data_IF_004595694719
#
_entry.id   IF_004595694719
#
_cell.length_a   1.000
_cell.length_b   1.000
_cell.length_c   1.000
_cell.angle_alpha   90.00
_cell.angle_beta   90.00
_cell.angle_gamma   90.00
#
_symmetry.space_group_name_H-M   'P 1'
#
loop_
_entity.id
_entity.type
_entity.pdbx_description
1 polymer ?
#
# COMPACT_ATOMS: atom_id res chain seq x y z
N UNK A 1 -24.09 37.78 17.00
CA UNK A 1 -22.45 38.38 16.61
C UNK A 1 -22.43 37.62 15.29
N UNK A 2 -22.44 36.42 14.96
CA UNK A 2 -22.67 35.75 13.59
C UNK A 2 -23.88 35.96 13.12
N UNK A 3 -25.41 36.02 13.73
CA UNK A 3 -26.41 36.54 12.63
C UNK A 3 -26.90 37.78 12.16
N UNK A 4 -25.40 38.85 12.89
CA UNK A 4 -25.87 39.93 12.55
C UNK A 4 -24.33 40.64 11.74
N UNK A 5 -23.51 39.79 11.31
CA UNK A 5 -22.33 39.41 10.08
C UNK A 5 -21.21 40.05 10.96
N UNK A 6 -21.49 40.54 12.44
CA UNK A 6 -20.23 41.07 13.50
C UNK A 6 -19.10 40.02 13.47
N UNK A 7 -19.81 38.80 13.46
CA UNK A 7 -18.38 37.44 13.26
C UNK A 7 -18.44 37.00 12.35
N UNK A 8 -17.39 36.52 11.44
CA UNK A 8 -17.40 35.49 10.57
C UNK A 8 -17.40 33.90 11.26
N UNK A 9 -17.95 32.99 10.16
CA UNK A 9 -18.18 32.08 11.11
C UNK A 9 -16.40 31.13 10.45
N UNK A 10 -15.91 30.12 10.86
CA UNK A 10 -15.26 29.35 10.28
C UNK A 10 -15.61 27.88 9.24
N UNK A 11 -15.50 28.53 7.97
CA UNK A 11 -15.76 27.12 6.90
C UNK A 11 -14.73 26.26 7.00
N UNK A 12 -15.34 25.35 7.43
CA UNK A 12 -14.32 24.16 8.18
C UNK A 12 -14.05 23.47 6.56
N UNK A 13 -15.20 23.25 5.45
CA UNK A 13 -14.66 23.33 4.59
C UNK A 13 -13.82 23.54 3.59
N UNK A 14 -13.58 24.68 3.73
CA UNK A 14 -12.30 25.61 2.84
C UNK A 14 -11.03 25.28 3.83
N UNK A 15 -10.92 25.12 5.21
CA UNK A 15 -9.88 24.91 5.66
C UNK A 15 -9.09 24.02 5.54
N UNK A 16 -10.00 22.51 5.35
CA UNK A 16 -9.60 20.98 5.27
C UNK A 16 -9.27 20.93 3.93
N UNK A 17 -10.58 21.18 2.87
CA UNK A 17 -10.20 20.55 1.70
C UNK A 17 -9.87 21.35 0.56
N UNK A 18 -8.90 20.92 -0.33
CA UNK A 18 -8.38 21.45 -1.46
C UNK A 18 -9.43 21.27 -2.59
N UNK A 19 -9.52 22.31 -3.61
CA UNK A 19 -10.47 22.21 -4.80
C UNK A 19 -10.16 21.35 -5.72
N UNK A 20 -8.78 20.34 -6.09
CA UNK A 20 -8.25 19.95 -6.33
C UNK A 20 -7.03 19.23 -5.92
N UNK A 21 -7.24 18.10 -6.29
CA UNK A 21 -5.67 17.11 -6.37
C UNK A 21 -5.35 16.50 -7.36
N UNK A 22 -4.22 17.03 -7.79
CA UNK A 22 -3.09 16.35 -7.91
C UNK A 22 -2.67 15.48 -8.55
N UNK A 23 -2.44 14.65 -9.72
CA UNK A 23 -1.89 13.51 -9.98
C UNK A 23 -1.14 13.48 -11.17
N UNK A 24 -0.28 13.15 -10.99
CA UNK A 24 0.51 12.31 -12.50
C UNK A 24 1.14 11.15 -12.68
N UNK A 25 0.88 10.56 -13.44
CA UNK A 25 1.43 8.92 -14.58
C UNK A 25 2.43 9.49 -15.38
N UNK A 26 3.30 8.97 -15.78
CA UNK A 26 4.53 8.44 -16.67
C UNK A 26 4.73 7.12 -16.64
N UNK A 27 4.24 6.35 -18.06
CA UNK A 27 4.78 5.11 -18.62
C UNK A 27 5.70 5.22 -19.64
N UNK A 28 6.84 4.23 -19.76
CA UNK A 28 7.57 4.38 -20.83
C UNK A 28 7.51 2.97 -21.41
N UNK A 29 7.66 2.60 -22.46
CA UNK A 29 7.48 1.04 -22.79
C UNK A 29 7.69 0.66 -23.81
N UNK A 30 8.64 -0.58 -24.09
CA UNK A 30 9.78 -0.90 -25.36
C UNK A 30 9.28 -2.33 -26.06
N UNK A 31 8.53 -2.69 -26.68
CA UNK A 31 8.21 -4.08 -27.19
C UNK A 31 9.18 -4.47 -28.88
N UNK A 32 9.50 -5.46 -29.01
CA UNK A 32 10.19 -5.81 -29.96
C UNK A 32 10.52 -7.50 -30.03
N UNK A 33 11.08 -7.67 -31.38
CA UNK A 33 11.70 -9.44 -31.52
C UNK A 33 11.68 -9.93 -32.82
N UNK A 34 12.17 -10.89 -33.11
CA UNK A 34 11.90 -11.59 -34.04
C UNK A 34 10.98 -13.00 -34.20
N UNK A 35 11.21 -13.89 -34.91
CA UNK A 35 10.67 -15.37 -34.76
C UNK A 35 10.85 -16.30 -33.64
N UNK A 36 12.40 -15.82 -33.20
CA UNK A 36 12.82 -16.63 -31.63
C UNK A 36 12.79 -15.63 -30.40
N UNK A 37 12.31 -14.29 -30.58
CA UNK A 37 13.11 -13.96 -29.23
C UNK A 37 11.73 -12.64 -29.11
N UNK A 38 10.77 -12.59 -28.23
CA UNK A 38 9.56 -11.41 -28.24
C UNK A 38 9.89 -10.74 -27.08
N UNK A 39 10.23 -9.29 -27.03
CA UNK A 39 10.23 -8.81 -25.80
C UNK A 39 9.28 -7.54 -25.60
N UNK A 40 8.79 -7.37 -24.06
CA UNK A 40 8.05 -6.57 -23.97
C UNK A 40 8.54 -6.28 -21.92
N UNK A 41 9.15 -4.51 -22.17
CA UNK A 41 9.98 -4.17 -21.37
C UNK A 41 8.99 -2.63 -20.82
N UNK A 42 8.72 -2.66 -19.30
CA UNK A 42 7.87 -0.77 -19.14
C UNK A 42 7.99 -0.65 -17.94
N UNK A 43 8.75 0.87 -17.88
CA UNK A 43 8.65 1.19 -16.26
C UNK A 43 7.64 3.07 -16.39
N UNK A 44 6.53 2.66 -15.20
CA UNK A 44 6.09 3.40 -14.77
C UNK A 44 6.13 4.09 -13.61
N UNK A 45 5.57 5.38 -13.54
CA UNK A 45 6.14 6.27 -12.17
C UNK A 45 4.49 6.89 -11.88
N UNK A 46 4.03 6.68 -10.51
CA UNK A 46 2.78 7.77 -10.37
C UNK A 46 3.06 8.75 -9.12
N UNK A 47 2.41 9.70 -9.34
CA UNK A 47 2.17 10.27 -8.07
C UNK A 47 0.97 11.24 -7.67
N UNK A 48 0.56 11.00 -6.36
CA UNK A 48 -0.78 11.48 -5.96
C UNK A 48 -1.12 12.14 -5.10
N UNK A 49 -1.79 13.01 -4.89
CA UNK A 49 -2.05 14.37 -3.71
C UNK A 49 -3.00 13.82 -3.14
N UNK A 50 -3.39 13.91 -2.08
CA UNK A 50 -5.09 13.95 -1.19
C UNK A 50 -5.65 15.28 -1.88
N UNK A 51 -7.13 15.57 -1.44
CA UNK A 51 -7.94 16.43 -1.11
C UNK A 51 -7.83 17.03 -0.53
N UNK A 52 -7.52 16.08 1.04
CA UNK A 52 -7.02 17.14 2.12
C UNK A 52 -6.00 18.49 1.92
N UNK A 53 -5.88 19.58 2.76
CA UNK A 53 -4.73 20.88 2.96
C UNK A 53 -3.26 20.27 3.45
N UNK A 54 -3.18 18.79 3.64
CA UNK A 54 -1.94 17.90 4.49
C UNK A 54 -0.93 18.12 3.44
N UNK A 55 0.27 18.55 3.87
CA UNK A 55 1.22 18.77 2.71
C UNK A 55 1.99 16.88 3.15
N UNK A 56 1.31 16.33 3.97
CA UNK A 56 2.13 14.81 4.20
C UNK A 56 1.09 14.03 3.92
N UNK A 57 0.00 13.95 3.14
CA UNK A 57 -0.86 12.84 2.22
C UNK A 57 -0.82 12.76 1.08
N UNK A 58 0.31 11.81 0.67
CA UNK A 58 0.44 11.71 -0.76
C UNK A 58 0.69 10.21 -1.26
N UNK A 59 0.64 9.99 -2.23
CA UNK A 59 1.47 8.19 -2.59
C UNK A 59 1.98 8.27 -4.10
N UNK A 60 3.47 7.91 -3.83
CA UNK A 60 4.57 7.37 -5.05
C UNK A 60 4.21 6.17 -5.51
N UNK A 61 4.39 5.49 -7.02
CA UNK A 61 4.41 4.09 -7.37
C UNK A 61 5.49 4.30 -8.39
N UNK A 62 6.29 3.49 -8.24
CA UNK A 62 7.24 3.08 -9.42
C UNK A 62 6.85 1.55 -9.34
N UNK A 63 6.72 1.10 -10.41
CA UNK A 63 6.39 -0.02 -11.52
C UNK A 63 7.42 -0.24 -12.67
N UNK A 64 8.02 -1.83 -12.54
CA UNK A 64 8.96 -2.00 -13.92
C UNK A 64 8.06 -3.56 -14.35
N UNK A 65 8.05 -3.68 -15.04
CA UNK A 65 7.58 -5.23 -16.13
C UNK A 65 8.63 -5.45 -16.86
N UNK A 66 9.21 -6.70 -16.71
CA UNK A 66 9.67 -7.56 -18.24
C UNK A 66 9.27 -8.58 -18.78
N UNK A 67 8.64 -8.87 -19.77
CA UNK A 67 7.99 -10.02 -20.45
C UNK A 67 8.89 -10.65 -21.34
N UNK A 68 9.48 -11.78 -21.48
CA UNK A 68 11.09 -12.42 -22.53
C UNK A 68 9.80 -13.28 -22.91
N UNK A 69 9.31 -14.18 -24.21
CA UNK A 69 9.34 -14.91 -25.01
C UNK A 69 10.19 -15.76 -25.56
N UNK A 70 10.95 -16.85 -25.64
CA UNK A 70 11.89 -17.07 -26.33
C UNK A 70 11.87 -18.91 -26.92
N UNK A 71 11.97 -18.70 -28.28
CA UNK A 71 12.14 -20.01 -28.82
C UNK A 71 13.19 -20.47 -29.02
N UNK A 72 13.63 -21.49 -28.29
CA UNK A 72 15.36 -21.89 -27.77
C UNK A 72 15.64 -23.15 -28.69
N UNK A 73 14.21 -23.88 -29.10
CA UNK A 73 14.35 -24.53 -30.01
C UNK A 73 13.35 -24.80 -31.20
N UNK A 74 12.77 -25.05 -32.45
CA UNK A 74 11.71 -25.37 -33.02
C UNK A 74 10.56 -25.59 -32.07
N UNK A 75 10.84 -26.67 -31.02
CA UNK A 75 9.75 -27.61 -29.94
C UNK A 75 9.87 -26.74 -28.38
N UNK A 76 10.71 -25.88 -28.08
CA UNK A 76 10.89 -25.47 -26.99
C UNK A 76 10.77 -24.13 -26.82
N UNK A 77 9.63 -23.47 -26.15
CA UNK A 77 9.46 -21.82 -25.83
C UNK A 77 9.69 -21.93 -24.60
N UNK A 78 10.15 -20.77 -23.77
CA UNK A 78 10.15 -20.20 -22.51
C UNK A 78 9.90 -19.08 -22.42
N UNK A 79 9.02 -18.79 -21.39
CA UNK A 79 8.41 -17.81 -21.04
C UNK A 79 9.20 -17.09 -19.88
N UNK A 80 9.75 -16.02 -19.54
CA UNK A 80 9.85 -15.85 -18.91
C UNK A 80 9.32 -13.95 -18.50
N UNK A 81 8.91 -14.05 -16.98
CA UNK A 81 7.79 -12.80 -16.94
C UNK A 81 8.64 -12.40 -15.45
N UNK A 82 8.89 -11.09 -15.33
CA UNK A 82 9.18 -10.44 -13.91
C UNK A 82 8.27 -8.91 -13.57
N UNK A 83 7.77 -8.69 -12.40
CA UNK A 83 7.40 -7.46 -12.39
C UNK A 83 7.71 -6.68 -10.98
N UNK A 84 8.02 -5.41 -10.74
CA UNK A 84 8.72 -4.93 -9.64
C UNK A 84 7.35 -3.95 -9.41
N UNK A 85 7.46 -3.95 -7.95
CA UNK A 85 6.59 -2.29 -7.71
C UNK A 85 7.11 -2.15 -5.88
N UNK A 86 7.11 -0.66 -6.10
CA UNK A 86 7.71 -0.01 -5.03
C UNK A 86 6.70 1.18 -4.71
N UNK A 87 5.90 1.37 -3.77
CA UNK A 87 5.42 2.33 -3.51
C UNK A 87 5.20 2.34 -1.95
N UNK A 88 4.89 4.06 -1.60
CA UNK A 88 5.31 4.53 -0.67
C UNK A 88 3.91 5.26 -0.07
N UNK A 89 3.38 5.59 0.64
CA UNK A 89 2.20 6.33 1.18
C UNK A 89 2.34 7.01 2.67
N UNK A 90 2.65 8.43 2.79
CA UNK A 90 2.66 9.05 3.39
C UNK A 90 1.39 9.57 4.15
N UNK A 91 1.50 10.12 5.44
CA UNK A 91 -0.21 10.50 6.04
C UNK A 91 0.22 11.03 7.08
N UNK A 92 -0.43 12.10 7.74
CA UNK A 92 -0.55 12.56 9.13
C UNK A 92 -0.93 11.47 9.94
N UNK A 93 0.18 11.47 11.49
CA UNK A 93 -0.93 10.23 11.98
C UNK A 93 -2.12 9.95 12.60
N UNK A 94 -2.95 11.50 12.38
CA UNK A 94 -4.67 11.25 12.14
C UNK A 94 -4.60 10.65 10.48
N UNK A 95 -5.72 8.99 10.90
CA UNK A 95 -6.14 9.21 9.53
C UNK A 95 -6.86 9.85 8.68
N UNK A 96 -7.30 9.61 7.41
CA UNK A 96 -8.05 10.93 6.43
C UNK A 96 -9.50 10.87 6.93
N UNK A 97 -10.16 9.77 7.09
CA UNK A 97 -11.43 9.62 7.70
C UNK A 97 -11.92 9.98 8.71
N UNK A 98 -11.02 10.26 9.91
CA UNK A 98 -10.99 10.80 11.43
C UNK A 98 -11.04 12.43 11.21
N UNK A 99 -10.12 13.46 10.18
CA UNK A 99 -10.13 14.36 10.17
C UNK A 99 -11.63 14.85 8.97
N UNK A 100 -11.90 14.04 7.86
CA UNK A 100 -13.33 14.48 7.72
C UNK A 100 -14.06 14.71 8.86
N UNK A 101 -14.55 13.31 9.42
CA UNK A 101 -15.32 13.51 10.66
C UNK A 101 -15.31 14.61 11.47
N UNK A 102 -13.67 14.69 11.81
CA UNK A 102 -13.84 16.05 12.79
C UNK A 102 -14.45 17.36 12.00
N UNK A 103 -13.49 17.71 10.44
CA UNK A 103 -14.54 18.87 9.84
C UNK A 103 -15.60 19.01 9.90
N UNK A 104 -16.60 17.79 9.63
CA UNK A 104 -17.93 17.85 9.49
C UNK A 104 -18.65 17.55 10.66
N UNK A 105 -17.87 18.10 12.15
CA UNK A 105 -18.68 17.85 13.51
C UNK A 105 -18.22 18.75 13.88
N UNK A 106 -17.28 19.72 13.15
CA UNK A 106 -16.73 20.96 13.89
C UNK A 106 -17.87 22.35 13.66
N UNK A 107 -18.37 23.12 14.61
CA UNK A 107 -19.31 24.08 14.79
C UNK A 107 -18.70 25.38 14.08
N UNK A 108 -19.62 26.13 13.07
CA UNK A 108 -18.49 27.29 11.99
C UNK A 108 -18.57 28.42 13.32
N UNK A 109 -18.74 28.40 14.77
CA UNK A 109 -18.63 29.22 15.68
C UNK A 109 -17.31 29.04 16.19
N UNK A 110 -16.07 28.20 15.89
CA UNK A 110 -15.43 27.55 16.58
C UNK A 110 -14.18 27.92 15.65
N UNK A 111 -13.29 29.40 16.12
CA UNK A 111 -12.62 29.43 15.34
C UNK A 111 -11.24 28.39 15.47
N UNK A 112 -10.37 28.28 14.03
CA UNK A 112 -9.06 27.35 13.63
C UNK A 112 -8.25 27.73 14.90
N UNK A 113 -8.03 28.69 15.54
CA UNK A 113 -7.15 29.47 16.32
C UNK A 113 -7.63 29.93 17.47
N UNK A 114 -7.11 29.69 18.76
CA UNK A 114 -7.21 30.30 20.08
C UNK A 114 -7.07 31.96 19.52
N UNK A 115 -8.08 32.94 20.18
CA UNK A 115 -8.09 34.26 19.86
C UNK A 115 -7.67 34.58 18.47
N UNK A 116 -7.90 33.89 17.37
CA UNK A 116 -7.66 34.26 15.87
C UNK A 116 -5.75 34.49 16.26
N UNK A 117 -5.16 34.19 16.50
CA UNK A 117 -3.73 33.69 17.03
C UNK A 117 -3.37 32.87 16.17
N UNK A 118 -2.16 32.38 14.77
CA UNK A 118 -1.82 31.24 14.28
C UNK A 118 -1.01 30.57 15.31
N UNK A 119 -0.38 31.17 16.07
CA UNK A 119 0.62 30.68 16.74
C UNK A 119 0.02 29.58 18.05
N UNK A 120 -1.65 29.35 18.17
CA UNK A 120 -2.27 28.88 18.95
C UNK A 120 -3.78 27.74 18.54
N UNK A 121 -3.65 26.94 18.43
CA UNK A 121 -4.48 26.04 17.60
C UNK A 121 -5.45 25.86 18.79
N UNK A 122 -6.32 26.33 18.29
CA UNK A 122 -7.57 26.27 19.43
C UNK A 122 -7.95 24.57 19.37
N UNK A 123 -8.54 24.39 20.78
CA UNK A 123 -8.90 23.41 21.37
C UNK A 123 -10.07 22.59 20.83
N UNK A 124 -10.32 21.53 20.34
CA UNK A 124 -10.82 20.91 19.35
C UNK A 124 -12.44 20.65 19.98
N UNK A 125 -13.80 20.80 19.34
CA UNK A 125 -15.18 20.73 19.68
C UNK A 125 -15.17 19.63 21.05
N UNK A 126 -14.65 18.54 20.31
CA UNK A 126 -14.69 16.96 20.84
C UNK A 126 -13.36 16.60 21.46
N UNK A 127 -12.80 16.66 22.79
CA UNK A 127 -11.78 16.24 23.05
C UNK A 127 -10.14 16.45 21.80
N UNK A 128 -10.20 17.37 21.44
CA UNK A 128 -9.05 18.13 20.57
C UNK A 128 -9.03 17.89 18.83
N UNK A 129 -10.64 17.43 18.74
CA UNK A 129 -10.51 17.31 17.77
C UNK A 129 -10.63 18.69 16.65
N UNK A 130 -9.36 19.24 16.48
CA UNK A 130 -9.33 20.16 15.22
C UNK A 130 -8.91 19.93 14.43
N UNK A 131 -9.44 19.96 13.12
CA UNK A 131 -9.29 19.50 11.98
C UNK A 131 -8.43 19.47 10.90
N UNK A 132 -7.46 20.98 11.41
CA UNK A 132 -6.23 21.70 10.90
C UNK A 132 -4.73 20.89 11.80
N UNK A 133 -5.43 20.61 12.98
CA UNK A 133 -4.07 19.99 14.08
C UNK A 133 -3.98 18.90 13.39
N UNK A 134 -5.33 18.25 13.09
CA UNK A 134 -4.94 16.92 12.64
C UNK A 134 -4.64 16.08 11.35
N UNK A 135 -4.38 17.42 10.41
CA UNK A 135 -4.15 17.17 9.55
C UNK A 135 -2.59 17.89 8.80
N UNK A 136 -1.42 18.25 10.06
CA UNK A 136 -0.51 18.91 10.20
C UNK A 136 0.29 17.26 10.69
N UNK A 137 1.16 16.89 10.16
CA UNK A 137 2.54 16.10 10.62
C UNK A 137 3.07 16.71 11.67
N UNK A 138 3.60 17.90 11.44
CA UNK A 138 4.31 18.76 12.42
C UNK A 138 4.01 19.15 13.53
N UNK A 139 2.83 18.40 14.02
CA UNK A 139 1.69 18.56 14.90
C UNK A 139 1.64 17.11 15.32
N UNK A 140 0.83 16.43 15.02
CA UNK A 140 0.33 15.21 15.27
C UNK A 140 1.25 14.07 15.50
N UNK A 141 2.46 14.03 14.52
CA UNK A 141 3.58 13.03 13.85
C UNK A 141 2.64 12.60 12.20
N UNK A 142 3.15 11.20 11.84
CA UNK A 142 3.44 10.81 10.61
C UNK A 142 3.10 9.34 10.75
N UNK A 143 2.49 9.05 9.56
CA UNK A 143 3.10 7.26 8.95
C UNK A 143 3.17 7.28 7.66
N UNK A 144 4.27 6.73 7.69
CA UNK A 144 4.48 6.09 6.41
C UNK A 144 4.88 4.70 6.30
N UNK A 145 3.93 4.39 5.19
CA UNK A 145 4.22 2.98 4.78
C UNK A 145 4.69 2.93 3.64
N UNK A 146 6.08 1.89 3.38
CA UNK A 146 6.73 1.60 2.32
C UNK A 146 6.05 0.16 2.01
N UNK A 147 5.69 -0.51 1.13
CA UNK A 147 5.57 -1.55 0.17
C UNK A 147 6.77 -1.94 -0.82
N UNK A 148 7.26 -3.12 -0.86
CA UNK A 148 7.99 -3.16 -2.22
C UNK A 148 7.31 -5.13 -2.81
N UNK A 149 6.78 -5.11 -4.12
CA UNK A 149 6.46 -6.49 -4.27
C UNK A 149 7.44 -6.36 -5.54
N UNK A 150 7.81 -7.97 -5.21
CA UNK A 150 8.83 -8.57 -6.70
C UNK A 150 7.73 -10.21 -6.85
N UNK A 151 7.32 -9.75 -8.33
CA UNK A 151 6.96 -11.05 -8.84
C UNK A 151 7.94 -11.84 -9.90
N UNK A 152 7.79 -13.12 -9.48
CA UNK A 152 8.39 -13.53 -11.15
C UNK A 152 7.57 -14.66 -11.61
N UNK A 153 7.87 -14.96 -13.25
CA UNK A 153 7.07 -16.77 -13.32
C UNK A 153 8.54 -17.13 -14.47
N UNK A 154 8.64 -18.26 -14.67
CA UNK A 154 8.93 -19.34 -15.57
C UNK A 154 8.29 -19.94 -15.95
N UNK A 155 8.40 -19.99 -17.33
CA UNK A 155 7.18 -20.98 -18.06
C UNK A 155 7.60 -21.86 -19.19
N UNK A 156 8.06 -23.14 -19.36
CA UNK A 156 8.43 -23.82 -20.40
C UNK A 156 7.39 -24.62 -20.92
N UNK A 157 7.25 -24.61 -22.44
CA UNK A 157 6.43 -25.33 -23.22
C UNK A 157 7.00 -25.98 -24.18
N UNK A 158 7.02 -27.77 -24.16
CA UNK A 158 7.45 -28.61 -25.03
C UNK A 158 6.87 -29.48 -26.07
N UNK A 159 7.09 -29.35 -27.56
CA UNK A 159 5.57 -29.82 -27.97
C UNK A 159 6.50 -31.42 -28.49
N UNK A 160 5.65 -32.30 -27.56
CA UNK A 160 5.99 -33.88 -28.02
C UNK A 160 6.43 -34.37 -29.32
N UNK A 161 7.21 -34.32 -29.78
CA UNK A 161 7.39 -35.05 -31.38
C UNK A 161 7.28 -35.85 -31.87
N UNK A 162 6.50 -36.98 -31.05
CA UNK A 162 6.20 -38.43 -31.34
C UNK A 162 5.02 -38.33 -30.99
N UNK A 163 4.39 -37.83 -30.49
CA UNK A 163 2.79 -37.74 -30.23
C UNK A 163 2.46 -36.11 -30.88
N UNK A 164 1.32 -36.41 -31.78
CA UNK A 164 1.15 -35.14 -32.69
C UNK A 164 0.50 -34.40 -31.79
N UNK A 165 -0.02 -32.91 -31.58
CA UNK A 165 -1.25 -32.32 -30.19
C UNK A 165 -0.51 -32.63 -28.85
N UNK A 166 0.55 -33.36 -28.65
CA UNK A 166 0.91 -33.59 -27.38
C UNK A 166 1.97 -31.93 -26.42
N UNK A 167 1.60 -31.59 -25.86
CA UNK A 167 2.76 -30.55 -24.93
C UNK A 167 2.94 -30.67 -23.45
N UNK A 168 3.66 -31.19 -23.28
CA UNK A 168 4.82 -30.84 -22.16
C UNK A 168 4.59 -29.46 -21.16
N UNK A 169 4.01 -29.07 -20.23
CA UNK A 169 4.20 -27.79 -19.87
C UNK A 169 4.45 -27.47 -18.32
N UNK A 170 5.48 -26.68 -18.08
CA UNK A 170 5.73 -26.64 -16.71
C UNK A 170 6.34 -25.16 -16.31
N UNK A 171 5.72 -24.72 -15.47
CA UNK A 171 5.73 -23.41 -14.80
C UNK A 171 6.47 -23.47 -13.72
N UNK A 172 7.46 -22.46 -13.27
CA UNK A 172 7.32 -21.74 -11.61
C UNK A 172 6.99 -20.30 -11.19
N UNK A 173 6.52 -19.93 -10.39
CA UNK A 173 6.34 -18.55 -10.18
C UNK A 173 6.73 -18.48 -8.27
N UNK A 174 7.48 -17.36 -8.29
CA UNK A 174 7.78 -16.95 -6.91
C UNK A 174 7.71 -15.10 -6.91
N UNK A 175 6.32 -15.04 -5.81
CA UNK A 175 6.60 -13.56 -5.20
C UNK A 175 6.70 -13.46 -4.22
N UNK A 176 7.12 -11.81 -3.80
CA UNK A 176 7.79 -11.63 -2.73
C UNK A 176 7.68 -10.04 -2.76
N UNK A 177 6.58 -9.85 -1.19
CA UNK A 177 6.58 -8.57 -0.86
C UNK A 177 6.99 -8.50 0.63
N UNK A 178 8.04 -6.86 1.05
CA UNK A 178 8.42 -6.34 2.13
C UNK A 178 7.33 -5.21 1.96
N UNK A 179 7.06 -5.03 3.37
CA UNK A 179 6.22 -4.07 3.85
C UNK A 179 7.07 -3.16 5.06
N UNK A 180 7.66 -2.13 5.21
CA UNK A 180 8.17 -1.79 6.33
C UNK A 180 7.56 -0.13 6.47
N UNK A 181 6.72 -0.28 7.73
CA UNK A 181 6.37 0.96 8.13
C UNK A 181 6.87 1.86 9.09
N UNK A 182 6.79 3.05 9.26
CA UNK A 182 6.92 4.28 10.48
C UNK A 182 6.02 4.81 10.19
N UNK A 183 5.97 4.69 11.45
CA UNK A 183 4.32 5.45 12.09
C UNK A 183 4.98 6.27 13.75
N UNK A 184 5.46 7.61 13.79
CA UNK A 184 5.29 8.09 14.67
C UNK A 184 3.92 9.16 15.09
N UNK A 185 4.10 9.19 16.33
CA UNK A 185 2.85 9.99 17.62
C UNK A 185 3.10 10.99 17.75
N UNK A 186 2.84 11.85 17.69
CA UNK A 186 3.69 13.24 18.08
C UNK A 186 3.06 13.77 19.45
N UNK A 187 3.56 14.05 20.74
CA UNK A 187 2.98 15.07 21.40
C UNK A 187 2.64 16.25 21.21
N UNK A 188 1.62 17.15 21.32
CA UNK A 188 1.37 18.34 20.74
C UNK A 188 0.64 19.41 21.74
N UNK A 189 0.19 20.67 21.63
CA UNK A 189 -0.90 21.13 22.49
C UNK A 189 -1.96 21.85 21.39
N UNK A 190 -2.91 21.93 22.17
CA UNK A 190 -3.88 22.92 21.20
C UNK A 190 -4.19 24.00 22.77
N UNK A 191 -4.78 25.11 22.11
CA UNK A 191 -5.00 25.99 23.47
C UNK A 191 -6.38 26.51 23.28
N UNK A 192 -6.77 27.32 24.57
CA UNK A 192 -8.02 27.82 25.37
C UNK A 192 -7.75 29.04 25.71
N UNK A 193 -8.48 30.11 24.93
CA UNK A 193 -7.99 31.84 25.60
C UNK A 193 -8.44 32.60 26.40
N UNK A 194 -8.18 32.54 27.05
CA UNK A 194 -9.11 33.00 28.54
C UNK A 194 -8.92 34.88 28.57
N UNK A 195 -9.46 34.98 28.11
CA UNK A 195 -9.94 36.95 28.11
C UNK A 195 -9.95 37.91 28.92
N UNK A 196 -10.07 37.04 29.80
CA UNK A 196 -10.47 37.89 31.47
C UNK A 196 -8.88 38.18 32.21
N UNK A 197 -7.92 37.03 31.73
CA UNK A 197 -6.71 36.97 32.66
C UNK A 197 -5.29 37.06 31.10
N UNK A 198 -6.00 37.36 29.96
CA UNK A 198 -5.06 37.54 28.35
C UNK A 198 -4.50 36.09 28.44
N UNK A 199 -4.46 35.00 28.86
CA UNK A 199 -3.50 34.01 29.05
C UNK A 199 -4.30 32.42 27.83
N UNK A 200 -3.02 31.94 27.15
CA UNK A 200 -3.39 30.67 26.43
C UNK A 200 -3.29 29.84 27.55
N UNK A 201 -4.39 28.95 27.70
CA UNK A 201 -4.27 27.35 28.32
C UNK A 201 -4.15 26.52 27.69
N UNK A 202 -3.17 26.02 27.61
CA UNK A 202 -2.50 24.73 26.84
C UNK A 202 -3.20 23.47 27.26
N UNK A 203 -3.81 22.91 26.25
CA UNK A 203 -4.37 21.13 26.44
C UNK A 203 -3.49 20.44 25.75
N UNK A 204 -2.66 19.33 26.69
CA UNK A 204 -1.37 17.91 25.91
C UNK A 204 -2.26 17.08 25.24
N UNK A 205 -1.78 16.92 24.28
CA UNK A 205 -2.78 16.02 23.31
C UNK A 205 -1.41 15.05 22.98
N UNK A 206 -1.85 13.67 22.68
CA UNK A 206 -1.28 12.55 22.29
C UNK A 206 0.04 12.13 23.28
N UNK A 207 0.05 12.33 24.30
CA UNK A 207 1.06 11.86 25.33
C UNK A 207 0.90 10.44 26.26
N UNK A 208 1.59 9.90 26.30
CA UNK A 208 3.58 10.22 25.70
C UNK A 208 3.33 10.23 24.09
N UNK A 209 3.95 10.66 23.28
CA UNK A 209 4.41 10.48 22.42
C UNK A 209 5.19 8.87 21.69
N UNK A 210 4.60 8.38 20.46
CA UNK A 210 5.39 7.00 20.74
C UNK A 210 6.02 6.91 19.04
N UNK A 211 6.99 6.41 19.28
CA UNK A 211 7.62 5.32 17.67
C UNK A 211 7.30 4.33 17.69
N UNK A 212 7.00 3.98 16.33
CA UNK A 212 6.14 2.56 16.22
C UNK A 212 7.21 2.24 14.42
N UNK A 213 7.82 0.71 14.91
CA UNK A 213 8.37 0.19 13.84
C UNK A 213 7.47 -1.19 12.80
N UNK A 214 7.21 -1.16 11.89
CA UNK A 214 6.46 -2.96 11.38
C UNK A 214 7.01 -3.29 10.59
N UNK A 215 7.52 -4.46 10.60
CA UNK A 215 8.18 -4.89 9.26
C UNK A 215 7.37 -6.16 8.57
N UNK A 216 6.79 -6.74 7.69
CA UNK A 216 5.92 -7.44 7.28
C UNK A 216 6.42 -8.11 5.96
N UNK A 217 6.64 -9.86 5.75
CA UNK A 217 6.91 -10.23 4.69
C UNK A 217 6.14 -11.23 4.26
N UNK A 218 5.60 -11.46 2.76
CA UNK A 218 4.71 -12.31 2.39
C UNK A 218 5.36 -12.76 1.16
N UNK A 219 5.54 -14.06 1.15
CA UNK A 219 5.95 -15.15 0.22
C UNK A 219 5.35 -16.41 -0.46
N UNK A 220 5.10 -16.03 -1.68
CA UNK A 220 4.04 -17.65 -3.07
C UNK A 220 5.19 -17.96 -3.41
N UNK A 221 4.84 -19.55 -3.73
CA UNK A 221 5.44 -20.32 -4.56
C UNK A 221 4.49 -21.01 -4.90
N UNK A 222 4.44 -20.79 -6.55
CA UNK A 222 3.30 -21.72 -7.01
C UNK A 222 4.22 -22.77 -8.42
N UNK A 223 4.00 -23.92 -8.53
CA UNK A 223 3.98 -24.87 -9.71
C UNK A 223 3.32 -25.50 -10.20
N UNK A 224 3.37 -25.67 -11.48
CA UNK A 224 2.51 -26.80 -12.24
C UNK A 224 3.25 -27.21 -13.06
N UNK A 225 2.96 -28.96 -13.56
CA UNK A 225 3.09 -29.12 -14.65
C UNK A 225 2.20 -30.30 -15.53
N UNK A 226 1.52 -29.73 -16.55
CA UNK A 226 0.61 -30.23 -17.51
C UNK A 226 1.05 -30.75 -18.65
N UNK A 227 0.24 -31.78 -19.03
CA UNK A 227 0.08 -32.35 -20.37
C UNK A 227 -1.15 -32.20 -20.63
N UNK A 228 -0.82 -31.11 -22.06
CA UNK A 228 -1.97 -30.53 -23.11
C UNK A 228 -2.04 -31.78 -24.33
N UNK A 229 -2.95 -32.14 -24.21
CA UNK A 229 -3.47 -32.98 -25.92
C UNK A 229 -4.37 -32.25 -26.79
N UNK A 230 -4.58 -32.13 -27.80
CA UNK A 230 -4.86 -31.36 -29.19
C UNK A 230 -5.14 -31.70 -30.18
N UNK A 231 -5.46 -32.58 -30.70
CA UNK A 231 -6.06 -33.39 -32.43
C UNK A 231 -6.73 -33.48 -33.14
N UNK A 232 -6.94 -33.31 -34.16
CA UNK A 232 -8.17 -33.63 -35.16
C UNK A 232 -8.09 -34.68 -35.92
N UNK A 233 -8.75 -36.14 -35.58
CA UNK A 233 -8.86 -37.26 -36.14
C UNK A 233 -9.64 -36.59 -37.83
N UNK A 234 -9.21 -37.89 -38.78
CA UNK A 234 -9.83 -37.75 -40.01
C UNK A 234 -10.72 -36.78 -40.24
N UNK A 235 -10.39 -35.15 -39.99
CA UNK A 235 -10.69 -33.96 -39.97
C UNK A 235 -11.87 -33.44 -39.12
N UNK A 236 -12.28 -34.71 -38.49
CA UNK A 236 -14.21 -34.37 -38.14
C UNK A 236 -14.05 -34.76 -36.41
N UNK A 237 -13.05 -35.02 -36.04
CA UNK A 237 -13.27 -35.52 -34.33
C UNK A 237 -11.69 -34.99 -34.04
N UNK A 238 -12.20 -33.77 -33.04
CA UNK A 238 -11.86 -32.93 -32.07
C UNK A 238 -11.50 -33.62 -30.78
N UNK A 239 -10.12 -34.26 -30.41
CA UNK A 239 -10.10 -34.95 -29.00
C UNK A 239 -9.29 -33.50 -28.53
N UNK A 240 -9.44 -33.21 -26.87
CA UNK A 240 -8.26 -32.82 -26.43
C UNK A 240 -8.45 -32.81 -25.17
N UNK A 241 -7.49 -33.22 -24.60
CA UNK A 241 -7.13 -33.69 -22.60
C UNK A 241 -6.06 -32.94 -22.07
N UNK A 242 -6.58 -32.34 -21.05
CA UNK A 242 -5.24 -31.69 -20.13
C UNK A 242 -5.30 -32.52 -18.64
N UNK A 243 -3.71 -32.67 -18.13
CA UNK A 243 -3.75 -33.72 -16.89
C UNK A 243 -3.01 -32.43 -16.32
N UNK A 244 -3.22 -31.88 -15.21
CA UNK A 244 -2.36 -30.72 -14.70
C UNK A 244 -2.28 -31.11 -12.65
N UNK A 245 -0.91 -30.87 -12.47
CA UNK A 245 -0.64 -31.22 -11.35
C UNK A 245 -0.33 -29.35 -10.68
N UNK A 246 -0.91 -29.16 -9.92
CA UNK A 246 -0.52 -27.63 -9.41
C UNK A 246 -0.14 -27.79 -8.02
N UNK A 247 0.93 -27.33 -7.39
CA UNK A 247 1.25 -26.87 -6.06
C UNK A 247 1.06 -25.35 -5.64
N UNK A 248 1.10 -24.97 -4.51
CA UNK A 248 1.43 -23.54 -4.43
C UNK A 248 1.83 -23.50 -2.26
N UNK A 249 2.55 -23.03 -2.35
CA UNK A 249 2.77 -22.96 -0.70
C UNK A 249 2.81 -20.94 -0.26
N UNK A 250 2.36 -20.47 0.68
CA UNK A 250 2.30 -18.99 0.86
C UNK A 250 2.86 -18.90 2.65
N UNK A 251 3.34 -18.55 2.84
CA UNK A 251 4.07 -17.59 3.89
C UNK A 251 3.93 -16.00 4.33
N UNK A 252 3.24 -15.72 5.20
CA UNK A 252 3.68 -14.51 5.70
C UNK A 252 3.83 -14.57 7.27
N UNK A 253 5.17 -13.47 7.15
CA UNK A 253 5.42 -13.37 9.02
C UNK A 253 6.20 -11.94 9.27
N UNK A 254 5.59 -11.46 10.17
CA UNK A 254 5.66 -10.03 10.31
C UNK A 254 6.25 -10.10 11.91
N UNK A 255 6.37 -8.24 12.48
CA UNK A 255 7.10 -8.05 13.49
C UNK A 255 7.19 -7.16 13.69
N UNK A 256 6.81 -5.98 15.42
CA UNK A 256 6.62 -4.34 15.61
C UNK A 256 7.20 -4.32 16.53
N UNK A 257 7.53 -3.13 16.54
CA UNK A 257 8.59 -2.81 18.17
C UNK A 257 8.53 -1.07 18.14
N UNK A 258 7.76 -0.45 19.41
CA UNK A 258 7.06 0.22 20.07
C UNK A 258 7.85 1.00 21.22
N UNK A 259 8.38 2.41 20.96
CA UNK A 259 8.58 3.02 22.66
C UNK A 259 8.10 4.07 22.71
N UNK A 260 7.66 4.55 23.53
CA UNK A 260 7.22 5.97 24.44
C UNK A 260 8.14 7.01 24.51
N UNK A 261 7.98 8.25 23.49
CA UNK A 261 9.19 9.15 23.45
C UNK A 261 8.88 10.54 24.30
N UNK A 262 9.84 11.14 25.27
CA UNK A 262 9.80 12.46 26.19
C UNK A 262 9.97 13.47 24.94
N UNK A 263 10.85 12.82 23.83
CA UNK A 263 11.09 14.53 23.10
C UNK A 263 10.07 13.73 21.44
N UNK A 264 9.68 14.74 20.38
CA UNK A 264 9.81 14.79 19.11
C UNK A 264 10.67 13.96 18.59
N UNK A 265 11.11 12.73 18.38
CA UNK A 265 12.45 12.32 17.94
C UNK A 265 11.59 10.79 17.19
N UNK A 266 12.78 11.23 15.44
CA UNK A 266 12.20 10.20 14.72
C UNK A 266 13.13 8.64 15.34
N UNK A 267 13.74 8.60 16.21
CA UNK A 267 14.30 7.54 16.23
C UNK A 267 14.19 6.39 17.74
N UNK A 268 14.05 5.35 17.05
CA UNK A 268 13.24 4.50 18.22
C UNK A 268 14.08 3.85 19.36
N UNK A 269 15.54 3.78 18.95
CA UNK A 269 15.96 3.65 19.99
C UNK A 269 16.65 5.07 21.12
N UNK A 270 15.92 5.88 20.95
CA UNK A 270 15.93 7.36 21.69
C UNK A 270 14.62 7.39 22.52
N UNK A 271 13.88 6.67 22.39
CA UNK A 271 12.15 6.26 23.21
C UNK A 271 13.21 6.07 24.56
N UNK A 272 12.05 5.70 25.50
CA UNK A 272 12.10 5.33 27.09
C UNK A 272 12.27 3.82 26.65
N UNK A 273 13.29 2.90 27.13
CA UNK A 273 13.60 1.44 27.25
C UNK A 273 12.37 0.58 28.04
N UNK A 274 12.53 1.24 29.15
CA UNK A 274 11.48 0.49 30.03
C UNK A 274 10.09 0.14 29.94
N UNK A 275 9.45 1.17 28.71
CA UNK A 275 7.67 1.31 28.06
C UNK A 275 8.16 0.82 26.46
N UNK A 276 8.56 -0.16 26.52
CA UNK A 276 9.51 -0.66 25.17
C UNK A 276 8.31 -2.10 25.24
N UNK A 277 7.59 -1.85 23.98
CA UNK A 277 6.80 -2.73 23.14
C UNK A 277 7.04 -3.45 21.95
N UNK A 278 6.60 -4.76 21.89
CA UNK A 278 7.30 -5.66 20.68
C UNK A 278 6.50 -6.99 20.80
N UNK A 279 5.81 -7.30 19.17
CA UNK A 279 5.27 -8.20 19.23
C UNK A 279 5.19 -8.47 17.56
N UNK A 280 4.20 -9.72 17.58
CA UNK A 280 3.81 -10.27 15.91
C UNK A 280 2.43 -9.85 15.97
N UNK A 281 2.05 -9.14 14.83
CA UNK A 281 0.42 -9.64 14.16
C UNK A 281 -0.13 -11.09 14.02
N UNK A 282 -0.91 -11.61 14.87
CA UNK A 282 -1.53 -12.83 14.91
C UNK A 282 -1.91 -13.00 14.03
N UNK A 283 -3.32 -12.00 12.89
CA UNK A 283 -4.32 -12.16 12.37
C UNK A 283 -3.70 -13.52 10.96
N UNK A 284 -4.89 -13.68 10.60
CA UNK A 284 -4.89 -14.86 9.19
C UNK A 284 -4.02 -14.49 7.87
N UNK A 285 -3.85 -13.07 8.12
CA UNK A 285 -3.09 -12.73 6.81
C UNK A 285 -1.44 -11.85 7.01
N UNK A 286 -1.67 -12.37 8.31
CA UNK A 286 -0.07 -11.72 8.67
C UNK A 286 0.63 -12.60 9.40
N UNK A 287 0.48 -13.10 9.92
CA UNK A 287 1.33 -14.80 10.39
C UNK A 287 0.68 -15.93 9.93
N UNK A 288 1.12 -16.66 8.89
CA UNK A 288 0.17 -18.02 8.18
C UNK A 288 1.47 -18.74 7.43
N UNK A 289 1.78 -19.80 7.41
CA UNK A 289 1.88 -20.78 6.45
C UNK A 289 0.75 -21.84 5.88
N UNK A 290 0.41 -21.60 4.28
CA UNK A 290 -0.52 -22.25 3.75
C UNK A 290 -0.07 -23.11 2.69
N UNK A 291 -0.08 -24.44 2.38
CA UNK A 291 0.14 -24.95 1.17
C UNK A 291 -1.37 -26.12 0.97
N UNK A 292 -1.46 -25.60 -0.78
CA UNK A 292 -2.44 -26.57 -1.39
C UNK A 292 -1.90 -27.32 -2.54
N UNK A 293 -2.07 -28.52 -2.85
CA UNK A 293 -1.63 -29.47 -4.06
C UNK A 293 -3.13 -29.89 -4.74
N UNK A 294 -3.27 -29.54 -5.85
CA UNK A 294 -4.49 -30.12 -6.73
C UNK A 294 -3.78 -30.86 -8.22
N UNK A 295 -4.95 -31.82 -8.28
CA UNK A 295 -5.07 -32.50 -9.80
C UNK A 295 -6.31 -32.56 -10.13
N UNK A 296 -6.19 -32.28 -11.49
CA UNK A 296 -6.92 -31.52 -12.33
C UNK A 296 -7.12 -32.63 -13.80
N UNK A 297 -7.90 -33.19 -13.69
CA UNK A 297 -8.05 -33.87 -15.54
C UNK A 297 -9.76 -33.44 -16.08
N UNK A 298 -9.21 -32.87 -17.21
CA UNK A 298 -10.30 -32.85 -18.57
C UNK A 298 -10.11 -33.32 -19.75
N UNK A 299 -11.39 -33.78 -20.06
CA UNK A 299 -11.33 -34.62 -21.65
C UNK A 299 -12.66 -33.50 -22.49
N UNK A 300 -12.40 -33.62 -23.80
CA UNK A 300 -13.41 -32.40 -24.45
C UNK A 300 -13.34 -33.40 -25.26
N UNK A 301 -14.66 -33.88 -26.07
CA UNK A 301 -14.65 -34.62 -27.56
C UNK A 301 -15.58 -33.53 -28.74
N UNK A 302 -15.16 -33.44 -29.52
CA UNK A 302 -16.49 -32.37 -30.54
C UNK A 302 -16.56 -32.64 -31.86
#
# INVERSE_FOLDING_TARGET
AYRNGTKQGTDWYDAVMRPLAPQTQHTLSARGGNEKVQYYLSAGYMYQESFLRSESLDYDRFNLRSNISTKITDRLTVDFNMSGIMDQKDQPYTNADWIIRAMQRAPATQPIYANNNPDYLMYGWIEGDNPVAMMDADQVGSKTYNNKWFQSSIQATYDIPWIQGLQLKGMFSYDYQIADNRIQMKTFNEYEYDAATETYNSRRLQFPGTNTREHFTKQSWLYHVSLNYAHTFAEKHNVSGLLLLEGQRRDGDNFWARREMSLNLDYLFAGNSANQQGNMNTGDNDLYQRANMGLVGKFGYD
#
